data_IF_478490410517
#
_entry.id   IF_478490410517
#
_cell.length_a   1.000
_cell.length_b   1.000
_cell.length_c   1.000
_cell.angle_alpha   90.00
_cell.angle_beta   90.00
_cell.angle_gamma   90.00
#
_symmetry.space_group_name_H-M   'P 1'
#
loop_
_entity.id
_entity.type
_entity.pdbx_description
1 polymer ?
#
# COMPACT_ATOMS: atom_id res chain seq x y z
N UNK A 1 8.79 -3.78 14.36
CA UNK A 1 8.65 -4.07 12.88
C UNK A 1 9.06 -3.00 12.76
N UNK A 2 9.33 -2.69 11.32
CA UNK A 2 9.98 -1.57 10.95
C UNK A 2 8.87 -0.63 10.66
N UNK A 3 8.56 0.75 10.85
CA UNK A 3 7.75 1.92 10.47
C UNK A 3 6.99 1.65 9.18
N UNK A 4 7.58 1.63 7.74
CA UNK A 4 7.21 1.17 6.53
C UNK A 4 6.49 -0.24 6.37
N UNK A 5 6.82 -1.07 7.13
CA UNK A 5 6.14 -2.28 7.44
C UNK A 5 4.88 -2.22 7.97
N UNK A 6 5.12 -1.51 9.04
CA UNK A 6 3.98 -1.27 9.74
C UNK A 6 2.20 -0.34 9.05
N UNK A 7 2.91 0.70 8.70
CA UNK A 7 2.17 1.40 7.74
C UNK A 7 1.83 0.49 6.31
N UNK A 8 2.42 -0.37 6.04
CA UNK A 8 1.93 -1.25 4.42
C UNK A 8 1.45 -2.42 5.24
N UNK A 9 1.14 -2.91 6.50
CA UNK A 9 0.69 -3.83 7.06
C UNK A 9 -0.49 -3.24 7.38
N UNK A 10 -0.85 -2.16 7.92
CA UNK A 10 -2.20 -1.25 8.24
C UNK A 10 -2.96 -0.71 6.90
N UNK A 11 -2.11 -0.32 5.63
CA UNK A 11 -2.75 -0.13 4.58
C UNK A 11 -3.18 -1.62 3.33
N UNK A 12 -2.74 -2.63 3.83
CA UNK A 12 -3.08 -3.91 3.59
C UNK A 12 -4.36 -4.28 3.84
N UNK A 13 -4.24 -4.13 5.43
CA UNK A 13 -5.43 -4.55 6.04
C UNK A 13 -6.75 -3.85 5.68
N UNK A 14 -6.63 -2.46 5.26
CA UNK A 14 -7.60 -1.25 5.17
C UNK A 14 -8.02 -1.96 3.49
N UNK A 15 -6.86 -2.63 2.49
CA UNK A 15 -6.84 -2.93 1.27
C UNK A 15 -8.10 -4.09 1.38
N UNK A 16 -7.40 -5.28 1.93
CA UNK A 16 -8.62 -6.29 1.72
C UNK A 16 -10.05 -5.89 2.60
N UNK A 17 -9.97 -5.24 3.73
CA UNK A 17 -11.74 -4.88 4.06
C UNK A 17 -12.24 -3.71 2.81
N UNK A 18 -11.73 -3.16 2.29
CA UNK A 18 -12.46 -2.74 1.39
C UNK A 18 -12.69 -3.14 -0.19
N UNK A 19 -12.33 -4.84 -0.23
CA UNK A 19 -12.43 -6.02 -1.28
C UNK A 19 -13.47 -6.30 -0.77
N UNK A 20 -13.76 -7.02 0.75
CA UNK A 20 -14.70 -7.55 1.21
C UNK A 20 -15.58 -6.49 1.11
N UNK A 21 -15.75 -5.52 1.73
CA UNK A 21 -17.03 -4.33 1.25
C UNK A 21 -17.67 -4.29 0.03
N UNK A 22 -16.74 -4.25 -0.85
CA UNK A 22 -16.85 -4.19 -2.31
C UNK A 22 -17.59 -5.31 -2.90
N UNK A 23 -18.13 -6.73 -1.88
CA UNK A 23 -18.93 -7.75 -2.17
C UNK A 23 -20.04 -7.80 -1.98
N UNK A 24 -20.42 -6.73 -0.78
CA UNK A 24 -21.51 -6.40 -0.12
C UNK A 24 -22.12 -5.29 -0.95
N UNK A 25 -21.70 -4.71 -1.38
CA UNK A 25 -22.66 -3.20 -2.00
C UNK A 25 -22.96 -3.52 -3.68
N UNK A 26 -23.89 -3.36 -3.69
CA UNK A 26 -25.06 -2.94 -4.71
C UNK A 26 -24.90 -1.49 -5.67
N UNK A 27 -24.41 -0.70 -4.64
CA UNK A 27 -24.18 0.59 -5.21
C UNK A 27 -22.56 0.74 -6.44
N UNK A 28 -23.17 0.54 -7.25
CA UNK A 28 -22.14 1.08 -8.00
C UNK A 28 -21.05 2.39 -7.84
N UNK A 29 -21.49 3.45 -7.39
CA UNK A 29 -20.84 4.61 -7.29
C UNK A 29 -19.96 4.34 -5.75
N UNK A 30 -20.60 3.03 -4.78
CA UNK A 30 -20.00 2.94 -3.47
C UNK A 30 -18.71 1.78 -4.25
N UNK A 31 -19.03 1.32 -5.24
CA UNK A 31 -17.87 0.39 -5.52
C UNK A 31 -16.63 0.77 -6.29
N UNK A 32 -17.15 1.70 -6.86
CA UNK A 32 -16.06 2.49 -7.58
C UNK A 32 -15.02 3.31 -6.65
N UNK A 33 -15.84 3.92 -5.71
CA UNK A 33 -15.10 4.45 -4.42
C UNK A 33 -14.08 3.38 -3.55
N UNK A 34 -14.69 2.04 -3.53
CA UNK A 34 -13.83 1.49 -2.40
C UNK A 34 -12.78 0.69 -3.66
N UNK A 35 -12.64 0.82 -4.55
CA UNK A 35 -11.60 0.11 -5.73
C UNK A 35 -10.44 1.19 -5.82
N UNK A 36 -10.87 2.74 -5.64
CA UNK A 36 -9.93 3.01 -5.81
C UNK A 36 -8.37 3.67 -4.61
N UNK A 37 -9.56 3.09 -3.71
CA UNK A 37 -9.12 2.77 -2.52
C UNK A 37 -8.34 1.45 -1.76
N UNK A 38 -8.46 0.61 -2.44
CA UNK A 38 -8.39 -0.78 -2.43
C UNK A 38 -6.51 -1.14 -3.01
N UNK A 39 -7.01 -0.72 -4.55
CA UNK A 39 -5.91 -1.17 -5.14
C UNK A 39 -4.69 -0.15 -4.67
N UNK A 40 -4.37 0.86 -4.67
CA UNK A 40 -3.04 1.84 -3.97
C UNK A 40 -2.66 1.29 -2.54
N UNK A 41 -3.64 0.70 -1.75
CA UNK A 41 -3.49 -0.13 -0.71
C UNK A 41 -3.03 -1.17 -0.35
N UNK A 42 -3.39 -2.58 -1.38
CA UNK A 42 -2.90 -3.29 -1.45
C UNK A 42 -1.44 -3.44 -2.49
N UNK A 43 -1.50 -2.49 -3.37
CA UNK A 43 -0.46 -2.44 -4.11
C UNK A 43 1.13 -1.45 -2.86
N UNK A 44 0.60 -0.69 -2.10
CA UNK A 44 1.54 -0.39 -1.15
C UNK A 44 2.09 -1.26 0.43
N UNK A 45 0.84 -1.38 0.33
CA UNK A 45 1.47 -3.22 1.61
C UNK A 45 1.88 -4.22 1.07
N UNK A 46 1.89 -4.71 -0.22
CA UNK A 46 2.74 -5.54 -0.87
C UNK A 46 3.77 -5.16 -0.81
N UNK A 47 4.37 -4.00 -1.47
CA UNK A 47 5.33 -3.64 -2.14
C UNK A 47 6.30 -3.43 -0.51
N UNK A 48 5.73 -3.19 0.35
CA UNK A 48 6.37 -3.04 1.71
C UNK A 48 7.09 -3.76 2.50
N UNK A 49 6.62 -5.13 1.80
CA UNK A 49 6.96 -6.56 2.89
C UNK A 49 7.73 -7.25 1.66
N UNK A 50 7.92 -7.00 0.29
CA UNK A 50 8.76 -7.42 -1.27
C UNK A 50 10.12 -6.92 -1.44
N UNK A 51 9.87 -5.28 -1.28
CA UNK A 51 11.10 -4.31 -0.81
C UNK A 51 11.90 -4.88 -0.03
N UNK A 52 13.27 -4.94 -0.23
CA UNK A 52 14.02 -5.23 0.81
C UNK A 52 14.55 -4.12 1.19
N UNK A 53 14.77 -3.67 2.44
CA UNK A 53 15.09 -2.30 2.82
C UNK A 53 16.61 -1.89 2.24
N UNK A 54 16.18 -1.25 1.21
CA UNK A 54 17.73 -1.03 0.84
C UNK A 54 18.75 0.30 1.75
N UNK A 55 19.60 -0.46 2.37
CA UNK A 55 20.41 0.77 3.48
C UNK A 55 20.63 2.28 3.31
N UNK A 56 19.85 2.77 1.82
CA UNK A 56 20.32 3.55 1.03
C UNK A 56 18.97 4.90 1.47
N UNK A 57 18.03 4.63 1.87
CA UNK A 57 17.03 5.43 2.62
C UNK A 57 16.62 6.31 3.61
N UNK A 58 17.48 7.13 3.41
CA UNK A 58 17.54 8.56 4.12
C UNK A 58 17.14 9.30 3.47
N UNK A 59 15.75 9.75 3.89
CA UNK A 59 15.28 11.18 2.92
C UNK A 59 16.58 12.23 2.69
N UNK A 60 16.51 12.32 1.42
CA UNK A 60 17.75 13.30 1.06
C UNK A 60 18.74 12.86 0.22
N UNK A 61 18.99 11.35 0.03
CA UNK A 61 19.64 10.59 -0.51
C UNK A 61 19.28 10.01 -2.07
N UNK A 62 19.73 10.74 -2.98
CA UNK A 62 19.56 10.56 -4.24
C UNK A 62 20.13 9.20 -5.00
N UNK A 63 19.52 7.94 -5.26
CA UNK A 63 20.53 7.02 -5.37
C UNK A 63 21.54 6.88 -6.20
N UNK A 64 21.57 8.34 -7.48
CA UNK A 64 22.57 7.71 -8.24
C UNK A 64 23.76 9.03 -8.47
N UNK A 65 24.16 9.15 -7.11
CA UNK A 65 25.47 10.30 -6.86
C UNK A 65 26.49 9.06 -6.86
N UNK A 66 27.03 8.35 -7.86
CA UNK A 66 28.59 7.66 -8.23
C UNK A 66 28.44 7.46 -9.48
N UNK A 67 28.46 8.38 -10.48
CA UNK A 67 29.92 8.38 -11.06
C UNK A 67 30.39 9.33 -11.30
#
# INVERSE_FOLDING_TARGET
>A
MDEVRRYGLYSLIVGILSLILMLYTEDKFLEYSLYIISIPSLIFGIGSFLIPKVRRSKIGRIPFRGF
#
